data_IF_606459693930
#
_entry.id   IF_606459693930
#
_cell.length_a   1.000
_cell.length_b   1.000
_cell.length_c   1.000
_cell.angle_alpha   90.00
_cell.angle_beta   90.00
_cell.angle_gamma   90.00
#
_symmetry.space_group_name_H-M   'P 1'
#
loop_
_entity.id
_entity.type
_entity.pdbx_description
1 polymer ?
#
# COMPACT_ATOMS: atom_id res chain seq x y z
N UNK A 1 9.95 -49.71 29.07
CA UNK A 1 10.40 -49.73 27.46
C UNK A 1 11.00 -48.18 26.88
N UNK A 2 11.93 -48.26 26.91
CA UNK A 2 12.66 -46.55 26.50
C UNK A 2 11.94 -45.43 25.83
N UNK A 3 12.68 -44.45 26.26
CA UNK A 3 13.17 -42.78 25.99
C UNK A 3 12.29 -42.41 24.91
N UNK A 4 12.17 -41.07 24.44
CA UNK A 4 12.44 -40.13 23.45
C UNK A 4 11.94 -38.76 23.67
N UNK A 5 12.70 -38.42 24.31
CA UNK A 5 12.66 -36.91 24.14
C UNK A 5 12.82 -35.98 23.01
N UNK A 6 11.72 -35.22 22.77
CA UNK A 6 12.29 -34.13 21.64
C UNK A 6 11.76 -33.00 22.32
N UNK A 7 12.65 -31.78 22.44
CA UNK A 7 12.14 -30.66 22.38
C UNK A 7 12.16 -29.72 20.67
N UNK A 8 11.88 -28.20 20.71
CA UNK A 8 11.41 -27.50 20.04
C UNK A 8 11.98 -27.05 18.93
N UNK A 9 11.88 -27.46 17.81
CA UNK A 9 12.49 -26.86 16.63
C UNK A 9 12.19 -28.12 15.59
N UNK A 10 11.01 -27.79 14.23
CA UNK A 10 11.24 -28.83 13.42
C UNK A 10 9.84 -28.45 12.72
N UNK A 11 9.78 -27.78 11.98
CA UNK A 11 9.18 -27.50 10.45
C UNK A 11 8.46 -28.70 9.85
N UNK A 12 7.70 -29.33 10.63
CA UNK A 12 7.06 -30.65 9.65
C UNK A 12 5.37 -29.92 9.23
N UNK A 13 5.09 -29.93 8.24
CA UNK A 13 3.30 -29.31 8.09
C UNK A 13 2.22 -30.03 9.02
N UNK A 14 1.70 -29.50 9.45
CA UNK A 14 0.86 -30.26 10.57
C UNK A 14 -0.36 -30.55 9.72
N UNK A 15 -0.82 -32.06 9.93
CA UNK A 15 -1.31 -32.66 8.93
C UNK A 15 -2.64 -31.73 8.96
N UNK A 16 -3.28 -32.03 10.39
CA UNK A 16 -4.60 -31.64 11.04
C UNK A 16 -5.07 -30.09 10.56
N UNK A 17 -3.94 -29.16 10.60
CA UNK A 17 -3.50 -27.88 10.05
C UNK A 17 -4.16 -27.64 8.26
N UNK A 18 -3.20 -28.70 7.31
CA UNK A 18 -3.51 -28.46 6.30
C UNK A 18 -5.06 -29.06 6.47
N UNK A 19 -5.90 -30.14 6.41
CA UNK A 19 -6.76 -30.44 6.52
C UNK A 19 -7.87 -29.58 6.75
N UNK A 20 -7.62 -28.39 7.80
CA UNK A 20 -8.46 -27.47 8.56
C UNK A 20 -8.30 -26.29 7.56
N UNK A 21 -7.38 -25.79 7.06
CA UNK A 21 -7.17 -25.05 5.69
C UNK A 21 -7.58 -25.27 4.63
N UNK A 22 -7.43 -27.07 4.28
CA UNK A 22 -8.36 -26.91 2.86
C UNK A 22 -10.03 -26.57 2.88
N UNK A 23 -10.40 -27.02 4.27
CA UNK A 23 -11.85 -27.42 4.29
C UNK A 23 -12.26 -25.57 4.20
N UNK A 24 -11.70 -24.71 5.56
CA UNK A 24 -12.06 -24.15 5.81
C UNK A 24 -11.71 -22.42 4.27
N UNK A 25 -11.20 -22.68 3.45
CA UNK A 25 -11.04 -21.54 2.51
C UNK A 25 -9.65 -21.34 2.09
N UNK A 26 -8.77 -22.03 2.25
CA UNK A 26 -7.23 -21.24 2.08
C UNK A 26 -6.61 -21.09 3.48
N UNK A 27 -5.09 -20.92 3.13
CA UNK A 27 -4.14 -20.03 3.48
C UNK A 27 -4.93 -18.41 3.61
N UNK A 28 -5.15 -17.98 4.56
CA UNK A 28 -5.87 -16.62 4.65
C UNK A 28 -4.90 -15.36 4.19
N UNK A 29 -5.14 -14.34 2.91
CA UNK A 29 -3.82 -13.68 2.73
C UNK A 29 -3.37 -13.12 3.93
N UNK A 30 -2.21 -12.89 4.14
CA UNK A 30 -1.37 -12.69 5.14
C UNK A 30 -1.62 -10.86 5.01
N UNK A 31 -1.86 -10.40 5.83
CA UNK A 31 -1.94 -8.91 5.96
C UNK A 31 -0.73 -8.47 6.34
N UNK A 32 -0.05 -7.93 4.91
CA UNK A 32 1.31 -7.09 5.22
C UNK A 32 0.98 -5.64 5.81
N UNK A 33 1.78 -5.65 7.08
CA UNK A 33 1.69 -3.98 7.00
C UNK A 33 2.81 -3.18 6.59
N UNK A 34 2.26 -2.97 5.65
CA UNK A 34 3.24 -2.17 4.11
C UNK A 34 3.91 -0.73 4.91
N UNK A 35 3.39 -0.08 5.85
CA UNK A 35 3.64 0.95 6.49
C UNK A 35 5.11 0.63 7.34
N UNK A 36 5.14 -0.28 7.83
CA UNK A 36 6.69 -1.18 8.20
C UNK A 36 7.54 -0.88 7.57
N UNK A 37 7.09 -1.64 6.12
CA UNK A 37 8.00 -1.38 5.16
C UNK A 37 8.76 -0.30 4.54
N UNK A 38 8.44 0.76 4.66
CA UNK A 38 8.19 1.77 3.89
C UNK A 38 9.86 2.74 4.33
N UNK A 39 10.18 3.26 3.75
CA UNK A 39 11.53 4.04 4.17
C UNK A 39 10.50 5.31 4.92
N UNK A 40 11.58 6.39 6.14
CA UNK A 40 11.24 7.02 6.49
C UNK A 40 10.24 8.43 5.35
N UNK A 41 11.38 8.63 4.45
CA UNK A 41 10.59 9.48 2.80
C UNK A 41 9.19 9.04 2.22
N UNK A 42 9.52 7.59 2.33
CA UNK A 42 7.98 6.81 1.63
C UNK A 42 6.88 7.61 2.78
N UNK A 43 7.12 6.98 4.12
CA UNK A 43 6.07 7.20 4.99
C UNK A 43 5.37 9.12 4.83
N UNK A 44 6.82 9.64 4.76
CA UNK A 44 6.38 11.30 4.45
C UNK A 44 5.46 11.78 3.39
N UNK A 45 5.98 11.02 2.49
CA UNK A 45 4.58 10.63 1.13
C UNK A 45 3.77 10.36 1.01
N UNK A 46 3.41 9.23 1.69
CA UNK A 46 1.78 8.55 1.94
C UNK A 46 1.35 9.64 3.08
N UNK A 47 2.11 10.29 4.33
CA UNK A 47 1.39 10.79 4.42
C UNK A 47 0.33 12.44 3.78
N UNK A 48 1.29 13.18 3.07
CA UNK A 48 1.14 14.38 2.13
C UNK A 48 0.02 13.83 1.45
N UNK A 49 -0.12 12.46 0.63
CA UNK A 49 -0.87 11.89 -0.25
C UNK A 49 -2.18 12.12 0.37
N UNK A 50 -2.05 11.08 1.46
CA UNK A 50 -3.61 11.68 2.28
C UNK A 50 -4.13 12.42 2.81
N UNK A 51 -3.33 12.89 3.05
CA UNK A 51 -3.80 14.77 3.74
C UNK A 51 -4.14 15.91 2.42
N UNK A 52 -3.69 15.11 0.92
CA UNK A 52 -4.53 15.93 -0.29
C UNK A 52 -5.58 15.06 -0.32
N UNK A 53 -5.44 13.95 -0.26
CA UNK A 53 -6.76 13.07 -0.64
C UNK A 53 -7.95 13.77 0.14
N UNK A 54 -7.87 13.82 1.69
CA UNK A 54 -8.96 14.43 2.47
C UNK A 54 -9.50 15.80 2.03
N UNK A 55 -8.36 16.92 1.80
CA UNK A 55 -8.57 17.96 1.40
C UNK A 55 -9.38 18.37 -0.05
N UNK A 56 -9.10 17.15 -0.76
CA UNK A 56 -9.87 17.07 -2.01
C UNK A 56 -10.99 16.14 -2.25
N UNK A 57 -11.49 15.56 -0.75
CA UNK A 57 -12.77 15.15 -0.68
C UNK A 57 -12.95 13.74 -1.11
N UNK A 58 -11.88 13.06 -1.27
CA UNK A 58 -11.41 11.43 -1.63
C UNK A 58 -11.21 10.53 -0.36
N UNK A 59 -11.99 9.64 0.07
CA UNK A 59 -12.16 9.18 1.16
C UNK A 59 -11.00 7.54 1.02
N UNK A 60 -10.37 7.46 -0.35
CA UNK A 60 -9.62 6.65 -0.18
C UNK A 60 -8.48 7.15 -0.90
N UNK A 61 -7.10 6.68 -0.75
CA UNK A 61 -5.99 6.82 -1.24
C UNK A 61 -5.38 5.99 -2.72
N UNK A 62 -5.51 6.82 -3.62
CA UNK A 62 -5.69 6.67 -4.66
C UNK A 62 -4.05 7.05 -4.95
N UNK A 63 -3.78 6.54 -6.23
CA UNK A 63 -2.52 6.77 -7.04
C UNK A 63 -2.26 8.31 -7.58
N UNK A 64 -3.36 8.98 -7.78
CA UNK A 64 -3.53 10.23 -7.94
C UNK A 64 -2.65 11.52 -6.93
N UNK A 65 -2.75 11.20 -5.91
CA UNK A 65 -2.61 11.62 -5.19
C UNK A 65 -0.92 11.45 -4.18
N UNK A 66 -0.77 9.78 -4.57
CA UNK A 66 0.46 9.64 -4.59
C UNK A 66 1.66 10.75 -5.54
N UNK A 67 0.84 10.30 -6.34
CA UNK A 67 2.17 11.68 -7.64
C UNK A 67 1.78 12.37 -7.35
N UNK A 68 0.56 13.31 -7.02
CA UNK A 68 0.58 14.66 -6.40
C UNK A 68 1.43 15.27 -5.33
N UNK A 69 1.71 14.45 -4.63
CA UNK A 69 2.68 14.65 -3.07
C UNK A 69 3.91 14.22 -3.61
N UNK A 70 4.34 13.05 -4.76
CA UNK A 70 5.56 13.04 -4.91
C UNK A 70 6.26 14.55 -5.58
N UNK A 71 5.08 14.92 -6.54
CA UNK A 71 5.55 16.17 -7.18
C UNK A 71 5.49 17.51 -6.46
N UNK A 72 5.31 17.34 -4.70
CA UNK A 72 5.52 18.54 -3.70
C UNK A 72 6.79 18.07 -3.49
N UNK A 73 7.46 16.57 -2.90
CA UNK A 73 8.33 15.92 -2.23
C UNK A 73 10.10 16.33 -2.61
N UNK A 74 11.04 16.36 -2.00
CA UNK A 74 12.12 16.35 -2.20
C UNK A 74 12.59 15.25 -1.97
N UNK A 75 13.67 14.14 -2.77
CA UNK A 75 14.43 15.07 -4.34
C UNK A 75 13.42 14.67 -5.38
N UNK A 76 12.55 14.05 -5.29
CA UNK A 76 11.88 13.98 -6.78
C UNK A 76 11.59 15.54 -7.65
N UNK A 77 10.99 16.31 -7.20
CA UNK A 77 10.72 17.30 -7.08
C UNK A 77 11.83 17.75 -8.16
N UNK A 78 13.16 18.23 -7.52
CA UNK A 78 14.43 18.31 -8.07
C UNK A 78 15.25 17.89 -9.24
N UNK A 79 14.37 16.21 -9.14
CA UNK A 79 15.10 15.24 -10.24
C UNK A 79 14.17 15.55 -11.52
N UNK A 80 12.68 15.57 -11.00
CA UNK A 80 11.51 16.62 -12.53
C UNK A 80 12.48 17.32 -13.16
N UNK A 81 12.51 18.96 -12.21
CA UNK A 81 12.94 19.70 -12.71
C UNK A 81 14.37 19.69 -13.75
N UNK A 82 15.53 18.60 -13.01
CA UNK A 82 16.26 18.35 -13.99
C UNK A 82 16.72 18.22 -15.75
N UNK A 83 15.27 17.31 -15.43
CA UNK A 83 14.64 16.00 -16.53
C UNK A 83 13.96 17.18 -17.31
N UNK A 84 14.01 18.27 -17.38
CA UNK A 84 13.18 19.18 -17.61
C UNK A 84 11.67 19.09 -17.86
N UNK A 85 11.21 18.35 -16.68
CA UNK A 85 9.70 18.42 -16.69
C UNK A 85 9.55 19.67 -16.06
N UNK A 86 8.23 20.13 -16.05
CA UNK A 86 7.32 21.17 -14.75
C UNK A 86 6.47 20.90 -14.13
N UNK A 87 7.07 20.15 -12.68
CA UNK A 87 6.13 19.76 -11.50
C UNK A 87 5.55 20.39 -11.44
N UNK A 88 4.99 21.66 -11.55
CA UNK A 88 4.15 22.42 -11.11
C UNK A 88 2.72 22.84 -11.88
N UNK A 89 3.12 22.93 -13.18
CA UNK A 89 2.41 21.69 -14.35
C UNK A 89 2.05 20.78 -14.72
N UNK A 90 2.77 19.83 -13.97
CA UNK A 90 2.35 17.93 -13.88
C UNK A 90 1.19 18.16 -12.27
N UNK A 91 1.06 19.15 -11.27
CA UNK A 91 0.58 19.09 -10.42
C UNK A 91 -0.98 19.55 -10.87
N UNK A 92 -0.89 20.56 -11.66
CA UNK A 92 -1.97 21.02 -12.26
C UNK A 92 -2.79 20.27 -13.00
N UNK A 93 -2.43 19.40 -13.79
CA UNK A 93 -3.09 18.23 -14.40
C UNK A 93 -3.17 17.42 -14.07
N UNK A 94 -2.80 16.76 -12.59
CA UNK A 94 -3.87 16.04 -11.35
C UNK A 94 -4.65 16.74 -11.30
N UNK A 95 -4.38 18.24 -10.40
CA UNK A 95 -5.71 18.46 -9.71
C UNK A 95 -6.71 18.70 -10.75
N UNK A 96 -6.37 18.98 -12.35
CA UNK A 96 -7.55 18.69 -13.00
C UNK A 96 -8.71 17.17 -13.14
N UNK A 97 -8.17 16.14 -13.07
CA UNK A 97 -7.89 15.03 -13.52
C UNK A 97 -8.99 14.69 -12.19
N UNK A 98 -8.59 14.70 -10.74
CA UNK A 98 -8.51 14.27 -9.81
C UNK A 98 -10.01 14.55 -9.45
N UNK A 99 -11.32 15.05 -10.20
CA UNK A 99 -12.39 15.72 -9.69
C UNK A 99 -13.09 14.51 -8.91
N UNK A 100 -14.03 14.72 -8.11
CA UNK A 100 -14.82 13.92 -6.90
C UNK A 100 -14.94 12.39 -7.83
N UNK A 101 -14.09 11.34 -6.79
CA UNK A 101 -13.94 10.47 -6.96
C UNK A 101 -15.18 9.18 -7.94
N UNK A 102 -14.67 8.74 -8.91
CA UNK A 102 -15.85 8.01 -9.64
C UNK A 102 -15.67 7.11 -9.26
N UNK A 103 -16.22 6.81 -7.60
CA UNK A 103 -16.33 5.50 -7.20
C UNK A 103 -17.29 4.61 -7.91
N UNK A 104 -17.42 4.04 -8.99
CA UNK A 104 -18.27 3.08 -9.54
C UNK A 104 -18.56 2.28 -7.97
N UNK A 105 -19.55 1.93 -7.75
CA UNK A 105 -20.11 1.14 -6.93
C UNK A 105 -19.50 -0.50 -6.78
N UNK A 106 -18.62 -0.64 -5.56
CA UNK A 106 -17.92 -1.93 -5.98
C UNK A 106 -19.15 -2.99 -5.50
N UNK A 107 -19.69 -3.61 -7.23
CA UNK A 107 -20.74 -4.66 -7.41
C UNK A 107 -20.15 -5.62 -7.06
N UNK A 108 -20.31 -6.17 -5.53
CA UNK A 108 -20.06 -7.31 -4.49
C UNK A 108 -21.05 -8.39 -5.04
N UNK A 109 -20.71 -9.40 -5.88
CA UNK A 109 -21.40 -10.99 -6.31
C UNK A 109 -22.60 -11.07 -4.87
#
# INVERSE_FOLDING_TARGET
MTSGFTGPQGYGSDPFGEFLARFFGGPRPRQIDIGRLLSRPARELVRGAAQYAAEHGSRDLDTQHLLRAALASEPTRSLLSRAGADPDALASQIDERSGPAQHAPDTAP
#
